data_IF_176307626806
#
_entry.id   IF_176307626806
#
_cell.length_a   1.000
_cell.length_b   1.000
_cell.length_c   1.000
_cell.angle_alpha   90.00
_cell.angle_beta   90.00
_cell.angle_gamma   90.00
#
_symmetry.space_group_name_H-M   'P 1'
#
loop_
_entity.id
_entity.type
_entity.pdbx_description
1 polymer ?
#
# COMPACT_ATOMS: atom_id res chain seq x y z
N UNK A 1 29.46 25.34 -12.95
CA UNK A 1 27.91 25.23 -13.42
C UNK A 1 28.07 24.35 -14.25
N UNK A 2 26.51 24.17 -14.59
CA UNK A 2 25.98 23.63 -15.83
C UNK A 2 25.55 24.59 -16.78
N UNK A 3 25.90 24.92 -17.93
CA UNK A 3 25.44 26.13 -18.85
C UNK A 3 24.33 25.74 -18.86
N UNK A 4 23.79 24.25 -18.96
CA UNK A 4 21.49 24.10 -18.75
C UNK A 4 21.39 22.98 -18.51
N UNK A 5 21.08 23.47 -16.79
CA UNK A 5 20.88 22.27 -16.05
C UNK A 5 19.66 21.80 -16.08
N UNK A 6 18.53 22.48 -17.60
CA UNK A 6 17.45 21.57 -17.64
C UNK A 6 17.59 20.54 -18.57
N UNK A 7 18.59 19.78 -19.14
CA UNK A 7 19.32 19.04 -19.80
C UNK A 7 19.04 17.37 -18.64
N UNK A 8 18.85 17.96 -17.73
CA UNK A 8 19.16 16.59 -16.27
C UNK A 8 18.00 16.20 -16.23
N UNK A 9 16.75 16.91 -17.11
CA UNK A 9 15.54 16.53 -16.44
C UNK A 9 14.72 16.41 -17.61
N UNK A 10 13.83 15.09 -17.42
CA UNK A 10 13.71 14.85 -18.81
C UNK A 10 12.02 14.45 -18.27
N UNK A 11 11.18 14.71 -20.19
CA UNK A 11 9.47 15.20 -19.85
C UNK A 11 9.01 13.48 -19.58
N UNK A 12 8.26 13.54 -18.76
CA UNK A 12 7.27 12.54 -18.89
C UNK A 12 6.60 11.34 -20.12
N UNK A 13 6.75 10.25 -20.29
CA UNK A 13 6.11 9.66 -20.92
C UNK A 13 4.68 9.62 -21.09
N UNK A 14 3.53 9.86 -21.91
CA UNK A 14 2.51 9.90 -21.50
C UNK A 14 1.68 8.37 -22.11
N UNK A 15 0.57 8.15 -21.58
CA UNK A 15 -0.16 6.98 -21.72
C UNK A 15 -0.71 6.74 -22.87
N UNK A 16 -1.00 6.16 -23.59
CA UNK A 16 -1.66 6.21 -25.18
C UNK A 16 -2.43 5.65 -25.03
N UNK A 17 -3.97 5.81 -24.03
CA UNK A 17 -5.14 5.73 -24.08
C UNK A 17 -6.50 7.02 -24.76
N UNK A 18 -6.30 6.36 -25.75
CA UNK A 18 -6.44 6.94 -27.31
C UNK A 18 -8.02 7.19 -26.67
N UNK A 19 -8.43 5.83 -26.28
CA UNK A 19 -10.52 5.81 -25.53
C UNK A 19 -10.52 5.74 -24.11
N UNK A 20 -9.74 6.87 -23.51
CA UNK A 20 -10.13 7.39 -22.33
C UNK A 20 -10.99 7.42 -21.90
N UNK A 21 -12.06 7.18 -20.29
CA UNK A 21 -13.31 7.45 -20.12
C UNK A 21 -13.85 8.43 -19.19
N UNK A 22 -12.29 8.60 -18.35
CA UNK A 22 -12.38 8.96 -17.18
C UNK A 22 -12.82 10.92 -17.14
N UNK A 23 -12.69 10.90 -18.36
CA UNK A 23 -12.75 12.92 -18.56
C UNK A 23 -14.19 13.28 -18.55
N UNK A 24 -15.60 12.20 -18.80
CA UNK A 24 -16.86 12.14 -19.17
C UNK A 24 -17.76 11.69 -18.05
N UNK A 25 -16.48 11.02 -17.03
CA UNK A 25 -17.27 10.62 -15.89
C UNK A 25 -17.70 11.35 -14.73
N UNK A 26 -18.53 11.38 -14.31
CA UNK A 26 -19.18 12.57 -12.65
C UNK A 26 -19.20 11.29 -11.86
N UNK A 27 -18.34 11.58 -10.68
CA UNK A 27 -18.05 10.79 -9.56
C UNK A 27 -19.71 11.31 -8.67
N UNK A 28 -20.70 10.11 -8.77
CA UNK A 28 -21.80 10.28 -8.19
C UNK A 28 -21.65 9.36 -6.62
N UNK A 29 -21.14 9.23 -6.25
CA UNK A 29 -21.10 8.11 -4.78
C UNK A 29 -19.32 8.41 -4.12
N UNK A 30 -18.94 8.41 -2.65
CA UNK A 30 -18.30 8.39 -2.06
C UNK A 30 -16.96 7.50 -2.49
N UNK A 31 -15.93 7.31 -2.66
CA UNK A 31 -14.73 6.48 -2.21
C UNK A 31 -14.96 5.73 -1.07
N UNK A 32 -14.18 4.67 -0.86
CA UNK A 32 -13.66 3.84 0.35
C UNK A 32 -12.55 4.91 0.96
N UNK A 33 -12.90 5.50 1.94
CA UNK A 33 -11.61 5.89 2.53
C UNK A 33 -10.73 5.23 3.46
N UNK A 34 -9.38 5.34 3.44
CA UNK A 34 -8.97 5.16 4.20
C UNK A 34 -7.64 6.13 4.65
N UNK A 35 -7.81 6.37 5.92
CA UNK A 35 -6.28 7.55 6.71
C UNK A 35 -5.33 6.47 6.89
N UNK A 36 -4.27 7.77 6.39
CA UNK A 36 -2.87 7.05 7.18
C UNK A 36 -1.95 8.28 7.54
N UNK A 37 -2.88 8.68 8.54
CA UNK A 37 -1.84 9.68 8.99
C UNK A 37 -1.29 9.43 10.32
N UNK A 38 -1.52 8.18 11.12
CA UNK A 38 -0.97 7.63 12.21
C UNK A 38 0.14 6.99 11.80
N UNK A 39 0.65 6.47 10.82
CA UNK A 39 1.85 6.22 10.01
C UNK A 39 2.56 6.89 8.48
N UNK A 40 1.67 6.58 7.58
CA UNK A 40 2.77 8.04 6.50
C UNK A 40 2.62 9.36 6.86
N UNK A 41 1.39 10.08 7.83
CA UNK A 41 1.27 11.02 7.89
C UNK A 41 2.61 12.04 8.82
N UNK A 42 2.59 10.46 10.56
CA UNK A 42 3.55 10.48 11.43
C UNK A 42 4.77 10.60 10.97
N UNK A 43 5.32 9.43 9.71
CA UNK A 43 6.78 9.82 9.12
C UNK A 43 7.01 11.09 8.86
N UNK A 44 5.89 12.00 8.57
CA UNK A 44 6.57 13.25 7.88
C UNK A 44 6.95 14.26 9.09
N UNK A 45 6.40 13.96 9.85
CA UNK A 45 6.37 14.96 11.54
C UNK A 45 8.06 15.39 11.89
N UNK A 46 8.00 16.61 11.99
CA UNK A 46 10.05 17.07 12.43
C UNK A 46 9.73 16.14 13.75
N UNK A 47 8.77 16.05 14.83
CA UNK A 47 8.77 15.72 16.03
C UNK A 47 7.33 14.20 16.09
N UNK A 48 7.66 13.02 15.94
CA UNK A 48 6.80 11.83 15.81
C UNK A 48 5.70 12.05 16.96
N UNK A 49 4.11 11.86 16.44
CA UNK A 49 3.84 11.69 17.89
C UNK A 49 4.35 10.34 18.64
N UNK A 50 3.59 10.71 20.18
CA UNK A 50 3.97 10.14 20.94
C UNK A 50 2.61 9.29 20.92
N UNK A 51 2.24 7.96 21.94
CA UNK A 51 1.99 7.18 22.16
C UNK A 51 0.21 8.21 22.37
N UNK A 52 -0.08 8.69 22.76
CA UNK A 52 -0.84 9.60 23.53
C UNK A 52 -1.49 10.85 22.08
N UNK A 53 -0.85 11.34 21.34
CA UNK A 53 -0.81 11.99 20.63
C UNK A 53 -1.76 11.25 19.33
N UNK A 54 -0.46 9.96 19.15
CA UNK A 54 -1.36 8.81 18.33
C UNK A 54 -2.98 8.57 18.94
N UNK A 55 -3.10 8.10 19.88
CA UNK A 55 -4.41 7.93 20.46
C UNK A 55 -5.78 8.79 20.44
N UNK A 56 -5.43 10.08 20.20
CA UNK A 56 -6.37 11.16 20.01
C UNK A 56 -6.26 11.42 18.64
N UNK A 57 -5.42 10.96 17.48
CA UNK A 57 -6.17 10.99 16.36
C UNK A 57 -6.54 9.93 16.04
N UNK A 58 -6.40 8.53 16.83
CA UNK A 58 -7.23 7.43 15.98
C UNK A 58 -8.57 7.56 16.49
N UNK A 59 -8.96 8.32 17.83
CA UNK A 59 -9.91 8.48 18.05
C UNK A 59 -10.83 9.47 17.13
N UNK A 60 -10.17 10.29 16.65
CA UNK A 60 -10.73 11.48 15.87
C UNK A 60 -11.08 11.14 14.69
N UNK A 61 -10.31 10.14 14.30
CA UNK A 61 -10.58 9.39 12.69
C UNK A 61 -11.74 8.68 12.79
N UNK A 62 -12.04 8.09 13.78
CA UNK A 62 -13.23 6.84 14.39
C UNK A 62 -14.40 8.09 14.14
N UNK A 63 -14.01 9.02 15.00
CA UNK A 63 -14.96 10.17 15.32
C UNK A 63 -15.16 10.78 14.05
N UNK A 64 -14.78 10.64 13.38
CA UNK A 64 -14.92 11.28 11.72
C UNK A 64 -15.53 10.55 10.78
N UNK A 65 -15.33 9.12 10.86
CA UNK A 65 -16.51 8.23 10.57
C UNK A 65 -15.16 7.38 9.28
N UNK A 66 -14.04 8.01 9.80
CA UNK A 66 -13.33 6.55 8.69
C UNK A 66 -12.97 4.97 9.33
N UNK A 67 -13.14 3.85 8.71
CA UNK A 67 -13.70 2.46 8.32
C UNK A 67 -11.86 1.81 8.12
N UNK A 68 -11.03 2.66 7.10
CA UNK A 68 -10.01 2.15 7.42
C UNK A 68 -9.18 3.31 7.82
N UNK A 69 -8.23 2.43 8.73
CA UNK A 69 -7.22 3.27 9.39
C UNK A 69 -6.07 2.93 9.37
N UNK A 70 -4.39 2.89 8.57
CA UNK A 70 -2.86 2.25 8.94
C UNK A 70 -2.35 3.20 9.89
N UNK A 71 -2.69 2.30 11.30
CA UNK A 71 -2.00 2.36 12.55
C UNK A 71 -0.26 2.39 12.63
N UNK A 72 0.24 1.62 12.04
CA UNK A 72 1.70 1.97 12.24
C UNK A 72 2.18 0.83 10.98
N UNK A 73 3.79 1.24 11.13
CA UNK A 73 4.66 0.07 10.57
C UNK A 73 5.52 -0.99 11.55
N UNK A 74 5.11 -1.78 12.25
CA UNK A 74 4.63 -2.53 13.59
C UNK A 74 6.47 -3.09 13.50
N UNK A 75 6.77 -3.84 12.67
CA UNK A 75 8.27 -4.18 12.14
C UNK A 75 9.76 -3.19 12.24
N UNK A 76 9.47 -2.31 12.02
CA UNK A 76 10.08 -1.08 11.84
C UNK A 76 10.38 -0.34 13.17
N UNK A 77 9.33 0.19 14.10
CA UNK A 77 9.88 0.36 15.50
C UNK A 77 9.00 -0.35 16.28
N UNK A 78 9.13 0.11 17.63
CA UNK A 78 8.57 -0.80 18.90
C UNK A 78 7.49 0.00 19.16
N UNK A 79 7.88 1.61 19.19
CA UNK A 79 6.61 2.34 19.63
C UNK A 79 5.26 2.15 18.37
N UNK A 80 5.12 1.61 17.14
CA UNK A 80 4.44 1.50 16.43
C UNK A 80 3.86 0.01 16.80
N UNK A 81 4.63 -0.90 17.00
CA UNK A 81 4.74 -2.24 18.04
C UNK A 81 3.51 -2.14 19.05
N UNK A 82 4.08 -1.29 20.06
CA UNK A 82 3.25 -1.14 21.32
C UNK A 82 2.30 -0.72 21.10
N UNK A 83 2.20 0.20 20.35
CA UNK A 83 0.83 1.05 19.93
C UNK A 83 0.08 0.31 19.27
N UNK A 84 0.31 -0.46 18.31
CA UNK A 84 -0.91 -1.59 17.83
C UNK A 84 -1.34 -2.77 18.90
N UNK A 85 -0.17 -2.92 19.94
CA UNK A 85 -1.00 -3.92 20.70
C UNK A 85 -1.65 -3.22 21.86
N UNK A 86 -1.77 -2.05 22.00
CA UNK A 86 -2.58 -1.53 22.96
C UNK A 86 -3.48 -0.78 22.64
N UNK A 87 -3.97 -1.01 21.23
CA UNK A 87 -5.23 -0.90 20.72
C UNK A 87 -6.02 -1.91 20.64
N UNK A 88 -5.20 -3.43 20.35
CA UNK A 88 -5.89 -4.57 20.35
C UNK A 88 -6.08 -5.09 21.46
N UNK A 89 -5.46 -5.13 22.41
CA UNK A 89 -5.70 -6.01 23.96
C UNK A 89 -6.63 -4.67 24.66
N UNK A 90 -6.21 -2.86 24.54
CA UNK A 90 -7.48 -2.75 24.74
C UNK A 90 -9.03 -2.26 24.23
N UNK A 91 -9.19 -3.44 23.55
CA UNK A 91 -10.09 -3.20 22.71
C UNK A 91 -10.68 -2.21 22.36
N UNK A 92 -9.85 -0.86 21.44
CA UNK A 92 -10.02 0.31 21.70
C UNK A 92 -10.80 0.54 19.75
N UNK A 93 -10.35 -0.08 19.00
CA UNK A 93 -10.77 -0.83 17.40
C UNK A 93 -12.51 -0.63 17.73
N UNK A 94 -12.95 0.00 17.00
CA UNK A 94 -14.53 -0.09 16.81
C UNK A 94 -14.95 -1.20 15.73
N UNK A 95 -16.11 -2.34 16.25
CA UNK A 95 -15.92 -3.19 15.51
C UNK A 95 -16.24 -2.79 13.84
N UNK A 96 -16.56 -2.15 13.48
CA UNK A 96 -16.77 -1.39 11.61
C UNK A 96 -15.17 -0.79 11.30
N UNK A 97 -14.60 -0.59 11.86
CA UNK A 97 -13.25 -0.35 11.54
C UNK A 97 -12.46 -0.95 11.42
N UNK A 98 -11.79 -1.56 10.12
CA UNK A 98 -10.32 -2.22 9.94
C UNK A 98 -9.09 -1.83 10.22
N UNK A 99 -8.47 -2.09 11.08
CA UNK A 99 -6.89 -1.59 11.14
C UNK A 99 -6.00 -1.81 10.36
N UNK A 100 -4.62 -1.26 9.46
CA UNK A 100 -3.92 -1.31 8.40
C UNK A 100 -2.90 -1.35 9.18
N UNK A 101 -1.77 -2.23 8.20
CA UNK A 101 -0.44 -2.48 9.04
C UNK A 101 0.73 -2.45 7.36
N UNK A 102 1.54 -1.21 7.38
CA UNK A 102 2.35 -1.59 6.37
C UNK A 102 3.50 -2.61 6.60
N UNK A 103 4.04 -3.50 5.66
CA UNK A 103 5.42 -4.14 5.75
C UNK A 103 6.09 -4.50 4.35
N UNK A 104 7.21 -3.86 4.61
CA UNK A 104 8.11 -4.56 3.86
C UNK A 104 8.46 -6.11 3.29
N UNK A 105 8.35 -5.85 1.88
CA UNK A 105 8.59 -7.81 1.51
C UNK A 105 10.41 -8.28 2.08
N UNK A 106 9.95 -8.65 3.30
CA UNK A 106 11.38 -9.11 3.90
C UNK A 106 10.47 -9.79 5.07
N UNK A 107 10.99 -11.37 5.31
CA UNK A 107 10.49 -12.18 5.58
C UNK A 107 10.22 -12.36 7.32
N UNK A 108 11.21 -11.44 8.11
CA UNK A 108 11.29 -11.05 9.44
C UNK A 108 10.31 -9.62 10.02
N UNK A 109 9.96 -9.05 9.06
CA UNK A 109 9.59 -7.69 9.12
C UNK A 109 7.85 -8.37 9.01
N UNK A 110 8.04 -9.19 8.20
CA UNK A 110 6.23 -9.65 7.82
C UNK A 110 6.12 -10.88 9.15
N UNK A 111 6.84 -11.39 9.53
CA UNK A 111 6.54 -12.13 10.66
C UNK A 111 6.25 -11.34 11.74
N UNK A 112 6.97 -10.03 12.24
CA UNK A 112 6.58 -9.37 12.96
C UNK A 112 5.31 -8.75 13.07
N UNK A 113 5.59 -8.16 11.73
CA UNK A 113 4.21 -7.17 11.54
C UNK A 113 2.71 -8.78 11.88
N UNK A 114 2.86 -9.61 11.68
CA UNK A 114 1.60 -10.71 11.84
C UNK A 114 1.64 -10.95 13.75
N UNK A 115 2.79 -11.25 14.43
CA UNK A 115 3.06 -10.67 15.45
C UNK A 115 2.14 -9.61 16.80
N UNK A 116 2.50 -8.60 15.69
CA UNK A 116 1.82 -7.53 16.18
C UNK A 116 -0.01 -7.17 16.37
N UNK A 117 -0.39 -8.29 15.32
CA UNK A 117 -1.60 -8.12 14.74
C UNK A 117 -2.35 -9.47 15.67
N UNK A 118 -1.61 -10.28 16.30
CA UNK A 118 -2.52 -11.01 17.15
C UNK A 118 -3.78 -10.94 17.80
N UNK A 119 -4.63 -11.04 17.68
CA UNK A 119 -5.66 -10.87 18.60
C UNK A 119 -6.78 -9.89 17.55
N UNK A 120 -6.53 -8.89 16.85
CA UNK A 120 -7.10 -8.56 16.11
C UNK A 120 -8.08 -8.87 15.27
N UNK A 121 -9.66 -8.39 15.59
CA UNK A 121 -10.94 -9.27 14.64
C UNK A 121 -10.53 -8.79 13.63
N UNK A 122 -10.18 -7.65 13.19
CA UNK A 122 -10.09 -7.06 11.24
C UNK A 122 -8.76 -6.38 11.08
N UNK A 123 -8.26 -7.20 10.27
CA UNK A 123 -7.08 -6.28 9.53
C UNK A 123 -6.78 -6.41 7.98
N UNK A 124 -6.38 -5.56 7.31
CA UNK A 124 -5.14 -5.25 6.66
C UNK A 124 -4.06 -4.96 6.64
N UNK A 125 -3.29 -6.35 5.79
CA UNK A 125 -1.78 -6.62 5.47
C UNK A 125 -0.99 -5.70 4.25
N UNK A 126 -0.38 -4.58 4.66
CA UNK A 126 -0.18 -3.78 3.39
C UNK A 126 1.16 -4.10 2.90
N UNK A 127 1.63 -4.90 2.19
CA UNK A 127 2.92 -5.65 1.30
C UNK A 127 3.20 -4.42 0.03
N UNK A 128 4.28 -3.83 0.20
CA UNK A 128 5.28 -3.55 -0.39
C UNK A 128 6.09 -3.92 -1.36
N UNK A 129 7.11 -3.36 -2.40
CA UNK A 129 8.24 -3.74 -2.74
C UNK A 129 8.59 -2.10 -3.47
N UNK A 130 9.85 -1.52 -3.93
CA UNK A 130 10.03 -0.66 -5.11
C UNK A 130 10.10 -1.77 -6.17
N UNK A 131 9.32 -0.69 -7.26
CA UNK A 131 8.98 -1.52 -9.09
C UNK A 131 9.94 -0.44 -9.87
N UNK A 132 9.71 1.23 -9.61
CA UNK A 132 10.82 1.68 -10.59
C UNK A 132 12.29 1.03 -11.17
N UNK A 133 12.51 1.65 -12.18
CA UNK A 133 13.77 1.10 -12.92
C UNK A 133 15.09 1.72 -12.33
N UNK A 134 14.59 2.82 -11.57
CA UNK A 134 15.89 3.11 -10.84
C UNK A 134 16.40 2.54 -9.26
N UNK A 135 15.18 2.20 -8.67
CA UNK A 135 14.97 1.22 -7.85
C UNK A 135 15.17 -0.30 -7.77
N UNK A 136 15.01 -0.84 -9.14
CA UNK A 136 15.41 -2.33 -9.31
C UNK A 136 16.91 -1.90 -9.36
N UNK A 137 17.46 -0.89 -10.29
CA UNK A 137 19.02 -0.94 -10.84
C UNK A 137 20.12 -0.64 -10.45
N UNK A 138 19.33 0.51 -9.33
CA UNK A 138 20.39 1.11 -7.86
C UNK A 138 20.50 0.85 -6.60
N UNK A 139 18.89 0.82 -5.99
CA UNK A 139 19.23 0.28 -4.83
C UNK A 139 18.96 -0.93 -4.01
N UNK A 140 18.13 -2.11 -5.40
CA UNK A 140 18.04 -3.10 -4.74
C UNK A 140 19.48 -4.21 -6.05
N UNK A 141 19.50 -3.77 -6.65
CA UNK A 141 20.05 -4.72 -7.59
C UNK A 141 19.79 -5.78 -8.09
N UNK A 142 18.41 -5.80 -8.38
CA UNK A 142 17.50 -7.19 -9.01
C UNK A 142 17.07 -6.90 -10.36
N UNK A 143 16.88 -7.77 -11.39
CA UNK A 143 16.22 -7.46 -12.38
C UNK A 143 14.57 -7.90 -12.23
N UNK A 144 14.14 -7.62 -13.19
CA UNK A 144 12.16 -7.41 -13.43
C UNK A 144 12.02 -8.49 -12.95
N UNK A 145 12.72 -10.35 -13.05
CA UNK A 145 12.19 -11.56 -12.53
C UNK A 145 12.18 -12.11 -11.42
N UNK A 146 13.69 -11.28 -10.60
CA UNK A 146 13.99 -11.16 -9.23
C UNK A 146 13.01 -10.54 -8.25
N UNK A 147 12.71 -9.63 -8.80
CA UNK A 147 11.46 -8.31 -8.56
C UNK A 147 10.28 -8.71 -8.48
N UNK A 148 9.60 -9.43 -9.12
CA UNK A 148 8.49 -10.86 -8.87
C UNK A 148 8.09 -11.65 -8.32
N UNK A 149 9.79 -12.30 -8.40
CA UNK A 149 9.78 -13.41 -7.07
C UNK A 149 10.05 -12.72 -6.06
N UNK A 150 10.62 -11.48 -5.24
CA UNK A 150 10.20 -11.25 -4.00
C UNK A 150 9.23 -10.63 -3.95
N UNK A 151 8.08 -10.27 -4.59
CA UNK A 151 6.93 -10.06 -4.23
C UNK A 151 5.72 -11.24 -4.38
N UNK A 152 6.03 -12.44 -4.86
CA UNK A 152 5.26 -13.38 -5.07
C UNK A 152 5.21 -14.42 -3.86
N UNK A 153 6.80 -14.28 -3.43
CA UNK A 153 7.17 -15.17 -2.21
C UNK A 153 7.14 -14.56 -0.97
N UNK A 154 7.02 -13.15 -0.53
CA UNK A 154 6.43 -12.33 0.34
C UNK A 154 4.78 -12.42 0.32
N UNK A 155 4.15 -12.55 -0.86
CA UNK A 155 2.96 -12.71 -0.80
C UNK A 155 2.06 -13.67 -0.44
N UNK A 156 3.42 -15.11 -0.78
CA UNK A 156 2.70 -16.68 -0.13
C UNK A 156 3.14 -16.86 1.40
N UNK A 157 3.88 -15.72 1.72
CA UNK A 157 4.38 -15.95 2.86
C UNK A 157 3.03 -14.84 4.10
N UNK A 158 2.52 -14.58 3.56
CA UNK A 158 1.54 -13.07 4.13
C UNK A 158 0.23 -13.69 4.28
N UNK A 159 0.10 -15.04 3.33
CA UNK A 159 -1.21 -15.79 3.36
C UNK A 159 -0.70 -17.53 4.39
N UNK A 160 0.46 -17.73 4.41
CA UNK A 160 0.56 -18.72 5.02
C UNK A 160 0.38 -18.11 6.52
N UNK A 161 1.29 -17.06 7.05
CA UNK A 161 1.12 -16.37 8.70
C UNK A 161 -0.60 -15.99 8.70
N UNK A 162 -1.23 -15.77 7.85
CA UNK A 162 -2.53 -15.27 7.80
C UNK A 162 -3.61 -16.44 8.33
N UNK A 163 -2.99 -17.75 7.63
CA UNK A 163 -3.66 -18.87 7.70
C UNK A 163 -3.27 -19.99 8.75
N UNK A 164 -2.52 -19.28 9.99
CA UNK A 164 -2.13 -19.45 11.09
C UNK A 164 -2.81 -18.68 12.18
N UNK A 165 -3.90 -17.61 11.66
CA UNK A 165 -4.70 -16.63 12.80
C UNK A 165 -6.02 -16.66 12.10
N UNK A 166 -6.75 -17.78 12.76
CA UNK A 166 -8.18 -17.91 11.00
C UNK A 166 -9.20 -17.41 12.00
N UNK A 167 -9.26 -16.68 13.44
CA UNK A 167 -10.10 -15.92 14.28
C UNK A 167 -10.17 -14.60 13.55
N UNK A 168 -8.83 -14.34 13.04
CA UNK A 168 -8.81 -12.47 12.22
C UNK A 168 -8.89 -12.62 10.64
N UNK A 169 -9.81 -11.66 10.47
CA UNK A 169 -10.75 -11.24 9.22
C UNK A 169 -9.16 -10.59 8.35
N UNK A 170 -8.68 -11.23 7.74
CA UNK A 170 -7.37 -10.68 6.46
C UNK A 170 -8.14 -9.98 5.34
N UNK A 171 -7.72 -9.00 5.29
CA UNK A 171 -7.14 -8.39 3.88
C UNK A 171 -6.34 -7.82 3.63
N UNK A 172 -5.43 -8.56 1.96
CA UNK A 172 -4.54 -7.95 1.54
C UNK A 172 -4.37 -6.93 0.75
N UNK A 173 -3.49 -5.73 1.05
CA UNK A 173 -2.77 -5.05 -0.16
C UNK A 173 -1.81 -4.91 -0.46
N UNK A 174 -1.71 -4.87 -1.51
CA UNK A 174 -0.40 -4.62 -2.41
C UNK A 174 -0.19 -3.53 -2.92
N UNK A 175 0.92 -2.44 -2.57
CA UNK A 175 1.68 -1.55 -3.92
C UNK A 175 3.01 -1.65 -4.54
N UNK A 176 2.87 -1.84 -5.83
CA UNK A 176 4.24 -1.64 -6.71
C UNK A 176 4.48 -0.33 -6.26
N UNK A 177 5.38 -0.19 -5.21
CA UNK A 177 6.15 1.38 -4.88
C UNK A 177 7.02 1.43 -5.86
N UNK A 178 6.79 3.19 -5.59
CA UNK A 178 7.15 4.32 -6.92
C UNK A 178 6.59 4.04 -8.30
N UNK A 179 5.25 3.37 -8.74
CA UNK A 179 4.19 3.11 -9.46
C UNK A 179 4.21 4.22 -10.32
N UNK A 180 3.96 5.64 -9.79
CA UNK A 180 4.26 6.88 -11.37
C UNK A 180 5.35 6.92 -11.81
N UNK A 181 6.48 5.84 -11.87
CA UNK A 181 8.06 6.14 -12.00
C UNK A 181 7.91 4.74 -12.48
N UNK A 182 7.19 3.39 -12.86
CA UNK A 182 7.21 2.25 -12.82
C UNK A 182 6.63 1.89 -14.22
N UNK A 183 6.97 1.46 -15.20
CA UNK A 183 6.69 0.72 -16.68
C UNK A 183 5.13 0.02 -16.66
N UNK A 184 4.20 0.89 -16.92
CA UNK A 184 2.64 0.24 -16.62
C UNK A 184 2.90 -1.87 -16.63
N UNK A 185 3.45 -2.26 -17.93
CA UNK A 185 3.08 -3.46 -17.99
C UNK A 185 4.20 -4.18 -17.00
N UNK A 186 5.31 -3.80 -16.14
CA UNK A 186 5.56 -4.23 -15.37
C UNK A 186 4.73 -4.08 -14.17
N UNK A 187 4.54 -2.88 -13.81
CA UNK A 187 3.63 -3.09 -12.64
C UNK A 187 2.15 -3.84 -12.89
N UNK A 188 1.77 -4.30 -14.11
CA UNK A 188 0.71 -5.14 -14.09
C UNK A 188 1.14 -6.63 -13.59
N UNK A 189 2.81 -6.92 -14.34
CA UNK A 189 3.01 -8.37 -14.20
C UNK A 189 3.40 -8.40 -12.87
N UNK A 190 3.41 -7.36 -11.75
CA UNK A 190 3.83 -7.57 -10.63
C UNK A 190 2.88 -7.96 -9.78
N UNK A 191 1.40 -6.85 -9.99
CA UNK A 191 0.29 -6.95 -9.48
C UNK A 191 -0.35 -8.20 -9.20
N UNK A 192 -0.51 -8.73 -11.35
CA UNK A 192 -1.44 -10.11 -11.38
C UNK A 192 -0.53 -11.17 -10.75
N UNK A 193 0.80 -11.02 -10.72
CA UNK A 193 1.43 -12.35 -9.79
C UNK A 193 1.54 -12.54 -8.44
N UNK A 194 1.34 -11.37 -7.68
CA UNK A 194 1.03 -11.34 -5.88
C UNK A 194 -0.64 -11.44 -6.29
N UNK A 195 -1.20 -10.90 -7.05
CA UNK A 195 -2.96 -11.21 -6.70
C UNK A 195 -3.30 -12.95 -6.89
N UNK A 196 -2.36 -13.71 -7.67
CA UNK A 196 -2.54 -15.24 -8.13
C UNK A 196 -1.65 -15.88 -7.16
N UNK A 197 -0.72 -15.19 -6.19
CA UNK A 197 -0.57 -16.40 -4.84
C UNK A 197 -1.63 -16.00 -3.82
N UNK A 198 -2.33 -14.90 -3.57
CA UNK A 198 -3.67 -14.39 -3.17
C UNK A 198 -4.95 -15.09 -3.32
N UNK A 199 -5.41 -15.32 -4.06
CA UNK A 199 -6.16 -15.46 -5.28
C UNK A 199 -7.11 -15.10 -4.66
N UNK A 200 -7.65 -13.68 -4.83
CA UNK A 200 -8.79 -13.20 -4.22
C UNK A 200 -10.60 -13.31 -5.14
N UNK A 201 -11.22 -13.05 -4.07
CA UNK A 201 -12.60 -13.28 -4.71
C UNK A 201 -13.31 -12.47 -4.64
N UNK A 202 -14.58 -12.63 -5.38
CA UNK A 202 -15.21 -11.14 -5.25
C UNK A 202 -16.29 -10.83 -3.97
N UNK A 203 -15.92 -12.09 -3.27
CA UNK A 203 -16.83 -11.82 -1.80
C UNK A 203 -15.02 -11.15 -0.71
N UNK A 204 -14.12 -12.21 -0.73
CA UNK A 204 -12.78 -11.96 -0.14
C UNK A 204 -12.00 -10.86 -1.50
N UNK A 205 -11.76 -9.85 -1.20
CA UNK A 205 -11.23 -8.92 -2.26
C UNK A 205 -10.03 -8.57 -1.78
N UNK A 206 -8.95 -8.29 -2.62
CA UNK A 206 -7.85 -7.83 -2.11
C UNK A 206 -7.98 -6.31 -2.69
N UNK A 207 -6.71 -5.47 -2.06
CA UNK A 207 -6.64 -4.06 -2.50
C UNK A 207 -5.14 -4.02 -3.19
N UNK A 208 -5.56 -3.21 -4.38
CA UNK A 208 -4.13 -3.04 -5.02
C UNK A 208 -3.98 -1.00 -5.17
N UNK A 209 -3.10 -0.94 -4.15
CA UNK A 209 -3.01 0.60 -4.25
C UNK A 209 -1.77 0.78 -5.27
N UNK A 210 -2.23 2.14 -6.09
CA UNK A 210 -1.10 2.00 -7.21
C UNK A 210 -0.97 3.90 -6.63
N UNK A 211 0.45 3.93 -6.09
CA UNK A 211 0.54 5.55 -5.04
C UNK A 211 1.65 6.12 -6.69
N UNK A 212 1.15 7.10 -6.15
CA UNK A 212 2.11 8.17 -6.87
C UNK A 212 3.45 8.81 -6.24
N UNK A 213 3.93 7.95 -5.65
CA UNK A 213 4.97 7.95 -4.53
C UNK A 213 5.85 9.29 -4.51
N UNK A 214 6.21 9.63 -5.88
CA UNK A 214 6.37 11.05 -6.64
C UNK A 214 5.77 11.44 -8.04
N UNK A 215 5.15 12.42 -7.79
CA UNK A 215 4.25 13.27 -8.88
C UNK A 215 5.32 13.69 -9.68
N UNK A 216 5.22 12.67 -10.86
CA UNK A 216 6.12 12.90 -12.19
C UNK A 216 5.37 13.76 -12.88
N UNK A 217 4.24 14.02 -13.45
CA UNK A 217 3.40 14.27 -14.83
C UNK A 217 1.88 14.71 -13.86
N UNK A 218 1.31 15.44 -15.24
CA UNK A 218 0.32 15.96 -14.89
C UNK A 218 -0.79 15.21 -14.49
N UNK A 219 -1.95 15.49 -13.28
CA UNK A 219 -3.11 14.42 -13.04
C UNK A 219 -3.59 13.71 -14.20
N UNK A 220 -4.24 14.03 -15.17
CA UNK A 220 -4.20 13.37 -16.46
C UNK A 220 -3.87 11.99 -17.08
N UNK A 221 -2.56 12.26 -16.66
CA UNK A 221 -1.66 11.29 -17.27
C UNK A 221 -1.96 10.07 -16.34
N UNK A 222 -1.85 10.82 -15.02
CA UNK A 222 -2.16 9.26 -13.70
C UNK A 222 -3.12 8.58 -13.84
N UNK A 223 -4.88 9.92 -14.08
CA UNK A 223 -5.29 8.89 -14.47
C UNK A 223 -5.67 8.65 -15.80
N UNK A 224 -4.76 8.64 -16.68
CA UNK A 224 -4.79 7.59 -18.14
C UNK A 224 -3.81 6.17 -17.68
N UNK A 225 -2.96 6.18 -16.53
CA UNK A 225 -2.66 5.17 -15.64
C UNK A 225 -3.19 4.13 -14.93
N UNK A 226 -4.44 4.84 -14.18
CA UNK A 226 -4.97 4.33 -13.23
C UNK A 226 -6.05 3.14 -14.30
N UNK A 227 -6.34 4.20 -15.45
CA UNK A 227 -7.48 3.92 -16.18
C UNK A 227 -7.34 2.52 -17.03
N UNK A 228 -5.89 2.65 -17.52
CA UNK A 228 -5.26 1.61 -18.14
C UNK A 228 -4.77 0.37 -17.33
N UNK A 229 -4.56 1.11 -15.96
CA UNK A 229 -4.04 -0.86 -15.21
C UNK A 229 -5.55 -1.25 -15.12
N UNK A 230 -6.41 -0.41 -14.46
CA UNK A 230 -7.67 -1.28 -13.83
C UNK A 230 -8.63 -1.95 -15.59
N UNK A 231 -8.23 -1.67 -16.57
CA UNK A 231 -8.49 -2.06 -17.63
C UNK A 231 -8.05 -3.79 -18.13
N UNK A 232 -6.62 -3.35 -17.55
CA UNK A 232 -5.55 -5.12 -17.90
C UNK A 232 -5.12 -5.87 -16.66
N UNK A 233 -5.70 -5.88 -15.51
CA UNK A 233 -5.79 -6.18 -14.59
C UNK A 233 -5.94 -7.28 -14.31
N UNK A 234 -5.40 -9.13 -14.32
CA UNK A 234 -6.14 -10.33 -14.66
C UNK A 234 -6.94 -10.56 -13.32
N UNK A 235 -7.26 -10.21 -12.07
CA UNK A 235 -8.05 -10.10 -11.46
C UNK A 235 -9.25 -8.80 -10.78
N UNK A 236 -9.66 -8.27 -11.59
CA UNK A 236 -10.54 -7.02 -11.28
C UNK A 236 -12.16 -7.29 -9.90
#
# INVERSE_FOLDING_TARGET
>A
MLKQPANKYRAFKPVKLSDRTWPDAVLTQAPIWASVDLRDGNQSLIEPMDAERKLRMFKALVKIGFKEIEVGFPSASQTEFDFMRQLIEENLIPDDVTIQVLTQARQPLIERTFESLKGAKKAIVHLYNATAPVMRKVVLGMNDDEIVELATTNARLIKELAAKQPDTHWTFEYSPEMYSGTELEFSKRVVDAVTEAWAPTPQHKCIINLPSTVEHSTPNIFADMIEWTHRHLARR
#
